data_IF_100030925145
#
_entry.id   IF_100030925145
#
_cell.length_a   1.000
_cell.length_b   1.000
_cell.length_c   1.000
_cell.angle_alpha   90.00
_cell.angle_beta   90.00
_cell.angle_gamma   90.00
#
_symmetry.space_group_name_H-M   'P 1'
#
loop_
_entity.id
_entity.type
_entity.pdbx_description
1 polymer ?
#
# COMPACT_ATOMS: atom_id res chain seq x y z
N UNK A 1 -9.54 -15.28 0.77
CA UNK A 1 -9.20 -14.25 -0.39
C UNK A 1 -8.73 -13.55 0.61
N UNK A 2 -8.00 -12.53 0.11
CA UNK A 2 -7.63 -10.98 0.54
C UNK A 2 -7.95 -10.06 -0.47
N UNK A 3 -8.47 -8.74 0.10
CA UNK A 3 -8.61 -7.84 -0.90
C UNK A 3 -8.13 -6.82 -0.86
N UNK A 4 -7.74 -5.98 -1.54
CA UNK A 4 -6.93 -4.76 -1.48
C UNK A 4 -7.98 -3.19 -1.91
N UNK A 5 -7.65 -2.02 -1.09
CA UNK A 5 -8.41 -1.03 -1.92
C UNK A 5 -8.25 0.18 -0.57
N UNK A 6 -8.97 0.73 -0.82
CA UNK A 6 -9.80 2.12 0.06
C UNK A 6 -10.70 2.51 0.92
N UNK A 7 -10.98 2.73 1.80
CA UNK A 7 -12.01 3.47 2.46
C UNK A 7 -11.73 4.60 2.77
N UNK A 8 -13.27 5.29 3.17
CA UNK A 8 -13.58 6.61 3.78
C UNK A 8 -14.88 6.90 3.98
N UNK A 9 -14.54 7.22 5.04
CA UNK A 9 -15.85 7.38 6.80
C UNK A 9 -16.71 8.32 6.21
N UNK A 10 -16.12 9.70 5.51
CA UNK A 10 -16.82 10.97 5.32
C UNK A 10 -16.36 11.87 4.39
N UNK A 11 -17.36 12.82 4.31
CA UNK A 11 -16.21 13.47 2.79
C UNK A 11 -15.10 14.61 3.32
N UNK A 12 -15.40 14.42 4.86
CA UNK A 12 -13.99 15.41 5.49
C UNK A 12 -13.09 14.88 6.15
N UNK A 13 -12.52 13.56 5.89
CA UNK A 13 -11.74 12.75 6.32
C UNK A 13 -10.76 12.19 4.89
N UNK A 14 -9.78 11.68 4.97
CA UNK A 14 -9.23 11.15 4.20
C UNK A 14 -9.08 9.85 3.95
N UNK A 15 -9.05 9.41 2.30
CA UNK A 15 -9.07 8.48 1.83
C UNK A 15 -7.65 7.63 2.37
N UNK A 16 -8.37 5.99 3.31
CA UNK A 16 -7.33 5.19 3.89
C UNK A 16 -6.98 4.25 3.05
N UNK A 17 -5.90 3.75 3.24
CA UNK A 17 -5.77 2.31 2.40
C UNK A 17 -6.56 1.40 3.20
N UNK A 18 -6.87 0.02 2.67
CA UNK A 18 -7.65 -0.71 3.46
C UNK A 18 -7.68 -2.22 2.77
N UNK A 19 -7.55 -2.92 2.99
CA UNK A 19 -6.94 -4.68 3.32
C UNK A 19 -8.13 -5.50 4.04
N UNK A 20 -8.88 -6.36 3.50
CA UNK A 20 -10.05 -7.18 3.72
C UNK A 20 -9.60 -8.73 3.90
N UNK A 21 -9.70 -9.83 4.62
CA UNK A 21 -9.58 -11.27 4.96
C UNK A 21 -10.90 -11.81 4.39
N UNK A 22 -11.28 -12.37 3.35
CA UNK A 22 -12.74 -13.28 3.36
C UNK A 22 -12.39 -14.52 3.75
N UNK A 23 -13.56 -15.51 3.87
CA UNK A 23 -13.39 -16.91 3.51
C UNK A 23 -14.06 -17.51 2.39
N UNK A 24 -13.89 -18.81 2.27
CA UNK A 24 -14.43 -19.02 0.91
C UNK A 24 -16.05 -19.26 1.12
N UNK A 25 -16.54 -18.48 2.06
CA UNK A 25 -17.87 -18.28 1.92
C UNK A 25 -18.41 -16.82 1.71
N UNK A 26 -17.48 -16.15 1.26
CA UNK A 26 -17.50 -14.55 1.00
C UNK A 26 -18.17 -13.87 2.23
N UNK A 27 -17.69 -14.59 3.57
CA UNK A 27 -17.96 -13.57 4.58
C UNK A 27 -16.64 -12.99 5.05
N UNK A 28 -16.60 -12.05 6.14
CA UNK A 28 -15.65 -11.14 6.35
C UNK A 28 -14.70 -11.94 7.48
N UNK A 29 -13.45 -12.36 7.46
CA UNK A 29 -12.82 -13.05 8.40
C UNK A 29 -12.28 -11.89 9.49
N UNK A 30 -11.99 -10.99 9.37
CA UNK A 30 -11.55 -9.89 10.48
C UNK A 30 -12.81 -9.02 10.80
N UNK A 31 -12.30 -8.49 11.72
CA UNK A 31 -13.57 -7.68 12.51
C UNK A 31 -13.96 -6.82 11.92
N UNK A 32 -12.52 -5.88 11.58
CA UNK A 32 -12.55 -4.95 10.37
C UNK A 32 -11.65 -4.82 9.88
N UNK A 33 -11.34 -4.31 8.50
CA UNK A 33 -10.26 -3.62 7.82
C UNK A 33 -9.12 -3.38 8.40
N UNK A 34 -7.99 -4.07 8.13
CA UNK A 34 -6.97 -3.16 8.27
C UNK A 34 -6.63 -2.06 7.48
N UNK A 35 -6.21 -0.87 8.35
CA UNK A 35 -6.35 0.31 7.47
C UNK A 35 -4.67 0.95 7.78
N UNK A 36 -4.20 1.93 6.47
CA UNK A 36 -3.25 2.51 6.75
C UNK A 36 -3.14 3.97 7.17
N UNK A 37 -2.22 4.81 7.22
CA UNK A 37 -2.38 5.89 7.51
C UNK A 37 -2.09 7.03 7.44
N UNK A 38 -3.44 7.40 6.70
CA UNK A 38 -3.99 8.41 5.87
C UNK A 38 -4.70 9.45 6.96
N UNK A 39 -4.02 10.89 6.69
CA UNK A 39 -4.50 11.51 7.73
C UNK A 39 -4.36 12.83 7.18
N UNK A 40 -5.19 13.90 7.53
CA UNK A 40 -4.93 15.73 7.40
C UNK A 40 -3.94 16.11 8.17
N UNK A 41 -3.03 16.67 7.49
CA UNK A 41 -1.96 17.50 8.17
C UNK A 41 -1.71 18.50 7.03
N UNK A 42 -2.17 19.68 8.66
CA UNK A 42 -1.68 21.37 8.24
C UNK A 42 -2.51 21.50 6.69
N UNK A 43 -3.96 20.91 6.59
CA UNK A 43 -5.44 21.05 6.13
C UNK A 43 -4.75 20.60 5.36
N UNK A 44 -3.70 19.16 4.45
CA UNK A 44 -3.63 18.86 3.34
C UNK A 44 -4.17 17.54 3.80
N UNK A 45 -4.68 16.90 2.76
CA UNK A 45 -5.13 15.60 2.75
C UNK A 45 -3.98 14.38 1.88
N UNK A 46 -3.90 13.71 3.02
CA UNK A 46 -2.85 12.75 2.27
C UNK A 46 -3.71 11.32 2.34
N UNK A 47 -4.66 11.05 1.23
CA UNK A 47 -4.93 10.04 0.57
C UNK A 47 -4.14 8.79 0.64
N UNK A 48 -4.50 7.59 0.65
CA UNK A 48 -3.68 6.37 0.51
C UNK A 48 -4.79 5.26 -0.17
N UNK A 49 -4.04 4.62 -1.24
CA UNK A 49 -4.77 3.60 -1.63
C UNK A 49 -3.99 1.93 -1.75
N UNK A 50 -4.48 1.11 -2.10
CA UNK A 50 -3.56 0.06 -2.40
C UNK A 50 -4.50 -0.54 -3.45
N UNK A 51 -3.45 -0.66 -4.08
CA UNK A 51 -3.99 -1.49 -6.00
C UNK A 51 -3.29 -2.87 -6.23
N UNK A 52 -2.64 -3.58 -4.89
CA UNK A 52 -2.33 -4.67 -5.65
C UNK A 52 -1.43 -5.35 -4.47
N UNK A 53 -1.57 -6.61 -4.18
CA UNK A 53 -1.39 -7.26 -3.23
C UNK A 53 -0.46 -8.36 -3.38
N UNK A 54 0.59 -8.99 -2.61
CA UNK A 54 1.20 -10.56 -2.38
C UNK A 54 1.02 -10.93 -1.27
N UNK A 55 1.76 -12.01 -1.22
CA UNK A 55 1.86 -13.16 -0.02
C UNK A 55 3.75 -12.56 0.53
N UNK A 56 4.06 -12.70 1.66
CA UNK A 56 5.88 -13.20 2.19
C UNK A 56 6.08 -13.63 1.53
N UNK A 57 7.17 -13.73 1.08
CA UNK A 57 7.76 -15.00 1.21
C UNK A 57 7.31 -16.78 2.00
N UNK A 58 7.29 -16.50 3.00
CA UNK A 58 6.80 -17.52 3.69
C UNK A 58 5.53 -17.51 4.08
N UNK A 59 4.67 -16.84 3.51
CA UNK A 59 3.42 -16.85 3.06
C UNK A 59 2.47 -16.59 4.64
N UNK A 60 3.24 -15.81 5.38
CA UNK A 60 2.97 -15.37 6.67
C UNK A 60 2.21 -14.01 6.84
N UNK A 61 2.63 -13.68 5.99
CA UNK A 61 2.24 -11.97 5.73
C UNK A 61 1.71 -11.42 4.57
N UNK A 62 0.66 -10.48 4.47
CA UNK A 62 0.23 -10.16 3.41
C UNK A 62 1.15 -8.69 2.87
N UNK A 63 1.27 -8.67 1.81
CA UNK A 63 2.35 -7.66 1.41
C UNK A 63 0.77 -6.31 0.45
N UNK A 64 0.83 -5.39 0.76
CA UNK A 64 -0.04 -4.94 0.12
C UNK A 64 1.05 -3.19 -0.37
N UNK A 65 0.46 -3.14 -1.88
CA UNK A 65 1.66 -2.22 -2.76
C UNK A 65 0.38 -0.89 -2.94
N UNK A 66 0.90 -0.08 -2.94
CA UNK A 66 -0.04 1.28 -4.05
C UNK A 66 0.40 2.73 -3.79
N UNK A 67 0.30 3.61 -3.30
CA UNK A 67 0.21 5.18 -3.35
C UNK A 67 -0.13 5.63 -1.84
N UNK A 68 0.60 6.72 -1.53
CA UNK A 68 0.13 7.61 -0.86
C UNK A 68 0.39 9.25 -1.64
N UNK A 69 -0.36 10.04 -1.58
CA UNK A 69 -0.04 11.71 -1.50
C UNK A 69 -1.12 12.55 -1.57
N UNK A 70 -1.23 13.63 -1.96
CA UNK A 70 -1.41 15.06 -1.53
C UNK A 70 -3.02 14.94 -2.86
N UNK A 71 -4.49 15.15 -1.64
CA UNK A 71 -5.35 15.44 -2.60
C UNK A 71 -5.94 16.87 -2.45
N UNK A 72 -5.05 17.70 -2.63
CA UNK A 72 -5.85 19.35 -2.62
C UNK A 72 -5.60 20.11 -3.63
N UNK A 73 -6.78 20.68 -4.06
CA UNK A 73 -7.14 21.34 -5.39
C UNK A 73 -5.59 22.80 -5.33
N UNK A 74 -5.08 22.95 -4.39
CA UNK A 74 -4.13 23.85 -3.68
C UNK A 74 -2.91 23.71 -4.43
N UNK A 75 -2.55 22.55 -4.47
CA UNK A 75 -0.69 22.24 -4.10
C UNK A 75 -0.74 20.96 -5.59
N UNK A 76 0.37 21.31 -5.83
CA UNK A 76 1.15 19.95 -6.68
C UNK A 76 0.84 19.00 -6.32
N UNK A 77 0.03 17.92 -6.89
CA UNK A 77 -0.16 16.16 -6.56
C UNK A 77 1.20 15.84 -6.82
N UNK A 78 1.73 15.31 -5.21
CA UNK A 78 2.84 14.31 -5.06
C UNK A 78 2.32 13.15 -5.09
N UNK A 79 2.49 11.97 -5.42
CA UNK A 79 2.68 11.00 -5.09
C UNK A 79 3.78 10.32 -5.01
N UNK A 80 3.76 9.13 -3.58
CA UNK A 80 4.82 8.35 -3.24
C UNK A 80 4.61 7.14 -3.29
N UNK A 81 5.21 6.09 -3.95
CA UNK A 81 4.74 4.64 -3.85
C UNK A 81 5.04 4.35 -2.22
N UNK A 82 3.72 3.94 -1.97
CA UNK A 82 3.57 3.15 -0.37
C UNK A 82 3.61 1.59 -0.60
N UNK A 83 4.13 0.73 0.77
CA UNK A 83 3.73 -0.59 0.42
C UNK A 83 3.37 -0.82 2.26
N UNK A 84 2.69 -1.81 2.43
CA UNK A 84 2.04 -1.80 3.64
C UNK A 84 2.61 -3.56 3.84
N UNK A 85 2.92 -3.83 5.24
CA UNK A 85 3.11 -5.52 5.76
C UNK A 85 2.12 -5.63 6.65
N UNK A 86 0.90 -6.26 6.62
CA UNK A 86 0.46 -6.87 7.84
C UNK A 86 0.27 -8.58 7.80
N UNK A 87 0.07 -9.04 9.44
CA UNK A 87 0.14 -10.70 9.44
C UNK A 87 -1.39 -11.13 8.60
N UNK A 88 -1.27 -12.02 9.18
CA UNK A 88 -3.05 -13.17 8.52
C UNK A 88 -4.37 -12.55 9.47
N UNK A 89 -3.76 -12.35 10.37
CA UNK A 89 -4.65 -11.83 11.09
C UNK A 89 -4.95 -10.05 11.42
N UNK A 90 -4.12 -9.70 10.47
CA UNK A 90 -4.60 -8.21 10.30
C UNK A 90 -3.94 -7.00 11.00
N UNK A 91 -2.60 -7.29 11.97
CA UNK A 91 -1.73 -6.91 12.86
C UNK A 91 -0.87 -6.40 11.58
N UNK A 92 -0.98 -4.80 11.96
CA UNK A 92 0.65 -4.21 11.28
C UNK A 92 2.05 -5.02 11.59
N UNK A 93 2.98 -5.21 10.63
CA UNK A 93 4.22 -5.47 10.95
C UNK A 93 4.72 -4.24 10.58
N UNK A 94 4.67 -3.35 9.45
CA UNK A 94 4.95 -2.13 8.74
C UNK A 94 4.70 -1.54 7.55
N UNK A 95 5.28 -0.20 7.58
CA UNK A 95 4.52 0.39 6.83
C UNK A 95 5.99 1.31 5.76
N UNK A 96 6.20 1.59 4.32
CA UNK A 96 7.40 2.06 3.82
C UNK A 96 6.63 3.11 2.51
N UNK A 97 7.24 4.23 2.54
CA UNK A 97 6.86 5.35 1.80
C UNK A 97 8.23 5.46 1.08
N UNK A 98 8.39 5.57 -0.29
CA UNK A 98 9.43 5.78 -1.20
C UNK A 98 9.20 7.16 -2.10
N UNK A 99 10.00 8.29 -1.32
CA UNK A 99 9.94 9.22 -1.94
C UNK A 99 11.02 10.00 -3.13
N UNK A 100 10.36 9.76 -4.16
CA UNK A 100 11.03 10.01 -5.07
C UNK A 100 10.61 11.01 -6.38
N UNK A 101 11.26 11.53 -7.21
CA UNK A 101 11.17 12.52 -7.77
C UNK A 101 9.83 12.02 -8.98
N UNK A 102 8.70 13.29 -9.22
CA UNK A 102 7.78 12.68 -10.32
C UNK A 102 6.31 11.83 -9.45
N UNK A 103 5.28 11.52 -10.07
CA UNK A 103 4.31 10.78 -9.42
C UNK A 103 4.49 9.42 -9.39
N UNK A 104 4.45 8.53 -8.10
CA UNK A 104 5.37 7.04 -7.89
C UNK A 104 3.97 6.38 -7.25
N UNK A 105 3.45 5.29 -8.02
CA UNK A 105 2.73 4.23 -7.52
C UNK A 105 3.18 3.14 -8.31
N UNK A 106 2.41 2.61 -6.97
CA UNK A 106 2.65 0.79 -7.61
C UNK A 106 1.32 0.45 -7.47
N UNK A 107 1.04 0.05 -9.03
CA UNK A 107 -0.09 -0.43 -9.79
C UNK A 107 0.25 -1.98 -9.62
N UNK A 108 0.90 -2.64 -9.97
CA UNK A 108 1.61 -4.08 -9.28
C UNK A 108 2.26 -4.27 -8.57
N UNK A 109 2.64 -5.68 -7.68
CA UNK A 109 3.54 -5.98 -6.98
C UNK A 109 4.12 -7.65 -7.03
N UNK A 110 5.04 -8.06 -7.82
CA UNK A 110 5.60 -9.57 -7.79
C UNK A 110 6.88 -9.39 -6.87
N UNK A 111 6.16 -10.49 -6.50
CA UNK A 111 7.86 -11.44 -5.96
C UNK A 111 8.99 -12.18 -6.74
N UNK A 112 10.05 -11.79 -6.63
CA UNK A 112 10.91 -11.99 -7.50
C UNK A 112 12.00 -12.64 -6.84
N UNK A 113 13.46 -13.25 -7.42
CA UNK A 113 14.77 -13.66 -6.59
C UNK A 113 14.53 -13.19 -5.66
N UNK A 114 15.57 -13.86 -4.49
CA UNK A 114 16.18 -13.93 -3.50
C UNK A 114 15.01 -12.93 -2.40
N UNK A 115 13.68 -13.80 -2.55
CA UNK A 115 12.81 -12.72 -1.44
C UNK A 115 12.50 -11.66 -1.85
N UNK A 116 12.96 -10.87 -2.67
CA UNK A 116 12.90 -9.48 -2.95
C UNK A 116 11.18 -9.48 -3.62
N UNK A 117 11.21 -7.79 -3.83
CA UNK A 117 9.72 -7.77 -4.57
C UNK A 117 10.07 -6.68 -5.32
N UNK A 118 9.27 -6.47 -6.56
CA UNK A 118 9.57 -5.41 -7.87
C UNK A 118 8.12 -5.27 -7.75
N UNK A 119 8.12 -3.77 -7.84
CA UNK A 119 7.13 -2.41 -7.93
C UNK A 119 6.59 -2.32 -8.80
N UNK A 120 5.90 -1.83 -9.71
CA UNK A 120 5.75 -1.41 -11.01
C UNK A 120 3.91 -1.03 -11.26
N UNK A 121 4.01 0.42 -12.42
CA UNK A 121 2.77 1.26 -12.26
C UNK A 121 3.13 2.41 -12.94
N UNK A 122 4.40 2.36 -13.88
CA UNK A 122 4.80 3.42 -14.77
C UNK A 122 5.69 3.04 -15.80
N UNK A 123 6.78 4.22 -16.06
CA UNK A 123 7.91 3.81 -16.08
C UNK A 123 9.28 3.84 -15.82
N UNK A 124 8.93 3.33 -14.41
CA UNK A 124 10.39 2.90 -13.48
C UNK A 124 9.33 2.41 -12.78
N UNK A 125 10.60 1.64 -11.80
CA UNK A 125 10.12 -0.19 -10.87
C UNK A 125 11.06 -0.24 -10.17
N UNK A 126 10.49 -0.83 -8.70
CA UNK A 126 11.20 -0.38 -7.31
C UNK A 126 11.41 -1.78 -7.12
N UNK A 127 12.77 -1.87 -6.61
CA UNK A 127 12.79 -3.51 -6.30
C UNK A 127 13.36 -3.24 -4.69
N UNK A 128 12.52 -4.05 -4.02
CA UNK A 128 12.66 -4.16 -2.39
C UNK A 128 12.65 -5.16 -1.83
N UNK A 129 13.37 -5.56 -0.83
CA UNK A 129 13.27 -6.34 -0.06
C UNK A 129 12.08 -6.99 0.94
N UNK A 130 12.00 -8.43 1.49
CA UNK A 130 11.43 -8.72 2.18
C UNK A 130 10.39 -8.18 3.66
N UNK A 131 11.37 -7.00 3.75
CA UNK A 131 11.01 -5.81 5.02
C UNK A 131 10.83 -4.72 4.50
N UNK A 132 10.22 -4.32 3.34
CA UNK A 132 10.08 -3.22 2.71
C UNK A 132 11.50 -1.99 2.26
N UNK A 133 12.32 -2.33 2.60
CA UNK A 133 13.90 -1.79 2.05
C UNK A 133 14.36 -1.52 1.22
N UNK A 134 14.04 -0.44 0.61
CA UNK A 134 14.42 0.08 -1.14
C UNK A 134 15.96 -0.62 -1.31
N UNK A 135 15.55 -1.31 -2.58
CA UNK A 135 17.10 -2.07 -2.91
C UNK A 135 17.66 -1.15 -4.45
N UNK A 136 16.80 -1.55 -5.19
CA UNK A 136 17.29 -0.53 -6.50
C UNK A 136 15.85 0.54 -7.41
N UNK A 137 16.29 1.51 -7.91
CA UNK A 137 15.28 2.22 -9.01
C UNK A 137 15.62 1.52 -10.53
N UNK A 138 14.82 0.88 -10.89
CA UNK A 138 15.24 0.14 -12.50
C UNK A 138 14.55 1.93 -13.11
N UNK A 139 15.06 2.43 -14.31
CA UNK A 139 14.94 3.44 -14.66
C UNK A 139 15.03 3.15 -16.08
#
# INVERSE_FOLDING_TARGET
FIVGGRVKTSKTVPVNSAVWRINQNGEVVWSQPWTGTARKENNDWHNEHVNALALSPQGDAIIAAGWTGLAGFSKAQKFDMMVWSMDLNGKQKWIKRYEEPGKQSAADIILIKNNNFLLSGGSIFFEIDSNGGLIKIHK
#
